data_IF_114789661743
#
_entry.id   IF_114789661743
#
_cell.length_a   1.000
_cell.length_b   1.000
_cell.length_c   1.000
_cell.angle_alpha   90.00
_cell.angle_beta   90.00
_cell.angle_gamma   90.00
#
_symmetry.space_group_name_H-M   'P 1'
#
loop_
_entity.id
_entity.type
_entity.pdbx_description
1 polymer ?
#
# COMPACT_ATOMS: atom_id res chain seq x y z
N UNK A 1 66.63 -2.24 23.29
CA UNK A 1 65.77 -1.02 23.28
C UNK A 1 64.16 -1.72 22.98
N UNK A 2 63.56 -1.43 23.64
CA UNK A 2 62.03 -1.96 23.24
C UNK A 2 61.68 -0.78 22.97
N UNK A 3 60.52 -0.73 22.82
CA UNK A 3 59.32 0.37 22.01
C UNK A 3 57.91 -0.25 21.27
N UNK A 4 57.20 -0.45 22.42
CA UNK A 4 55.60 -0.83 21.77
C UNK A 4 54.84 0.33 21.63
N UNK A 5 54.02 0.50 20.34
CA UNK A 5 53.14 1.14 20.38
C UNK A 5 52.28 0.90 18.98
N UNK A 6 51.27 0.09 19.28
CA UNK A 6 49.69 0.47 19.28
C UNK A 6 48.82 1.01 18.41
N UNK A 7 47.87 0.72 17.68
CA UNK A 7 46.62 1.57 17.06
C UNK A 7 46.37 0.79 15.99
N UNK A 8 45.22 0.23 16.01
CA UNK A 8 43.84 1.19 15.39
C UNK A 8 43.56 0.79 14.06
N UNK A 9 42.46 0.43 13.37
CA UNK A 9 41.03 0.35 13.43
C UNK A 9 40.74 -0.72 12.10
N UNK A 10 39.75 -1.75 12.92
CA UNK A 10 38.05 -1.80 12.26
C UNK A 10 37.56 -1.77 10.66
N UNK A 11 37.41 -2.43 10.01
CA UNK A 11 35.74 -3.16 9.79
C UNK A 11 34.82 -2.95 9.08
N UNK A 12 34.98 -3.67 8.36
CA UNK A 12 34.42 -3.11 6.95
C UNK A 12 32.22 -3.08 7.55
N UNK A 13 31.53 -2.15 7.68
CA UNK A 13 30.23 -2.66 8.63
C UNK A 13 29.29 -3.79 7.30
N UNK A 14 29.19 -4.75 7.44
CA UNK A 14 28.12 -5.39 6.52
C UNK A 14 26.91 -4.90 6.40
N UNK A 15 26.53 -4.46 5.38
CA UNK A 15 25.34 -4.62 5.29
C UNK A 15 24.21 -5.34 4.96
N UNK A 16 23.71 -4.59 6.74
CA UNK A 16 22.51 -5.34 7.38
C UNK A 16 21.62 -5.29 6.27
N UNK A 17 21.40 -6.65 5.36
CA UNK A 17 20.47 -7.26 4.98
C UNK A 17 19.30 -7.55 5.62
N UNK A 18 17.76 -7.29 6.11
CA UNK A 18 16.78 -7.31 7.09
C UNK A 18 16.29 -8.91 6.66
N UNK A 19 16.33 -10.03 7.47
CA UNK A 19 15.72 -10.86 7.66
C UNK A 19 14.14 -10.88 6.91
N UNK A 20 13.50 -11.81 6.26
CA UNK A 20 12.55 -11.85 5.68
C UNK A 20 11.59 -12.06 6.54
N UNK A 21 11.74 -12.11 7.65
CA UNK A 21 10.92 -12.92 8.76
C UNK A 21 10.47 -11.16 9.60
N UNK A 22 11.03 -10.06 9.20
CA UNK A 22 10.53 -8.78 10.17
C UNK A 22 9.33 -8.09 9.47
N UNK A 23 9.00 -8.56 8.32
CA UNK A 23 7.72 -8.51 7.34
C UNK A 23 6.58 -9.19 7.79
N UNK A 24 6.82 -10.46 8.06
CA UNK A 24 5.54 -11.06 8.44
C UNK A 24 4.85 -10.51 9.58
N UNK A 25 5.74 -9.85 10.23
CA UNK A 25 5.10 -9.25 11.38
C UNK A 25 4.58 -7.88 11.38
N UNK A 26 4.67 -7.32 10.61
CA UNK A 26 3.81 -6.19 9.87
C UNK A 26 2.40 -6.87 9.43
N UNK A 27 2.24 -7.55 8.95
CA UNK A 27 1.03 -8.37 8.43
C UNK A 27 0.17 -8.58 9.92
N UNK A 28 0.37 -9.19 11.14
CA UNK A 28 -0.03 -9.55 12.01
C UNK A 28 -0.66 -8.55 12.97
N UNK A 29 0.10 -7.28 13.13
CA UNK A 29 -0.44 -6.34 13.59
C UNK A 29 -1.64 -5.50 12.90
N UNK A 30 -2.22 -5.91 11.93
CA UNK A 30 -3.12 -5.28 10.96
C UNK A 30 -4.65 -5.86 10.98
N UNK A 31 -4.60 -6.72 11.99
CA UNK A 31 -6.26 -7.62 12.26
C UNK A 31 -5.98 -8.44 11.40
N UNK A 32 -6.98 -8.90 11.49
CA UNK A 32 -7.78 -9.65 10.31
C UNK A 32 -8.10 -9.65 9.09
N UNK A 33 -7.57 -10.48 7.90
CA UNK A 33 -8.09 -10.16 6.70
C UNK A 33 -9.23 -10.18 5.81
N UNK A 34 -9.89 -9.10 5.31
CA UNK A 34 -11.15 -9.08 4.84
C UNK A 34 -11.50 -9.61 3.55
N UNK A 35 -12.91 -9.87 2.64
CA UNK A 35 -13.36 -9.82 1.55
C UNK A 35 -13.70 -8.42 1.26
N UNK A 36 -13.02 -8.08 -0.18
CA UNK A 36 -13.95 -6.90 -1.11
C UNK A 36 -13.87 -7.09 -2.30
N UNK A 37 -14.88 -6.22 -2.25
CA UNK A 37 -15.77 -6.82 -4.02
C UNK A 37 -14.61 -8.33 -4.42
N UNK A 38 -14.91 -9.64 -4.53
CA UNK A 38 -14.96 -10.83 -4.84
C UNK A 38 -13.03 -10.73 -4.26
N UNK A 39 -12.21 -10.04 -3.76
CA UNK A 39 -11.07 -10.20 -3.59
C UNK A 39 -10.87 -10.94 -2.01
N UNK A 40 -10.19 -11.34 -1.51
CA UNK A 40 -9.92 -12.15 -0.37
C UNK A 40 -8.20 -12.10 -0.22
N UNK A 41 -7.18 -12.76 1.19
CA UNK A 41 -6.13 -12.96 1.06
C UNK A 41 -6.07 -14.45 -0.11
N UNK A 42 -4.90 -14.34 -0.59
CA UNK A 42 -4.50 -15.06 -2.04
C UNK A 42 -5.21 -15.41 -3.10
N UNK A 43 -5.94 -13.98 -3.25
CA UNK A 43 -6.90 -13.69 -4.75
C UNK A 43 -5.92 -12.67 -5.74
N UNK A 44 -5.92 -13.04 -6.94
CA UNK A 44 -5.17 -12.95 -8.27
C UNK A 44 -5.65 -11.78 -8.74
N UNK A 45 -5.05 -10.43 -9.02
CA UNK A 45 -5.28 -9.15 -9.13
C UNK A 45 -3.80 -9.02 -10.33
N UNK A 46 -4.29 -9.48 -12.13
CA UNK A 46 -3.13 -9.85 -13.12
C UNK A 46 -2.33 -10.76 -12.40
N UNK A 47 -0.80 -10.33 -12.64
CA UNK A 47 0.46 -11.02 -12.01
C UNK A 47 0.54 -10.85 -10.30
N UNK A 48 -0.30 -10.44 -9.44
CA UNK A 48 0.44 -9.86 -8.38
C UNK A 48 -1.06 -10.82 -7.44
N UNK A 49 -1.03 -11.25 -6.20
CA UNK A 49 -1.40 -11.46 -5.61
C UNK A 49 -1.60 -11.29 -3.68
N UNK A 50 -2.98 -11.27 -3.54
CA UNK A 50 -3.37 -10.09 -2.45
C UNK A 50 -3.17 -10.85 -1.29
N UNK A 51 -1.82 -10.13 -0.81
CA UNK A 51 -1.68 -10.87 1.05
C UNK A 51 -2.68 -10.58 1.84
N UNK A 52 -3.03 -9.30 1.81
CA UNK A 52 -3.79 -8.67 2.90
C UNK A 52 -5.34 -8.00 2.48
N UNK A 53 -6.09 -8.18 2.81
CA UNK A 53 -7.04 -6.73 3.14
C UNK A 53 -7.52 -6.17 3.88
N UNK A 54 -7.07 -5.08 4.12
CA UNK A 54 -7.36 -4.68 5.53
C UNK A 54 -8.80 -4.13 5.88
N UNK A 55 -9.30 -3.59 6.98
CA UNK A 55 -10.58 -2.86 7.28
C UNK A 55 -10.51 -1.37 6.57
N UNK A 56 -12.27 -1.16 6.69
CA UNK A 56 -11.75 0.34 6.40
C UNK A 56 -11.58 1.19 7.28
N UNK A 57 -9.95 2.15 7.23
CA UNK A 57 -9.85 2.27 8.37
C UNK A 57 -9.38 4.11 7.29
N UNK A 58 -9.76 5.52 8.10
CA UNK A 58 -9.53 6.58 7.75
C UNK A 58 -10.11 7.06 6.30
N UNK A 59 -11.17 6.43 5.69
CA UNK A 59 -11.97 7.26 4.93
C UNK A 59 -11.40 5.90 3.52
N UNK A 60 -10.84 4.91 4.12
CA UNK A 60 -10.20 4.09 3.31
C UNK A 60 -10.14 2.65 3.01
N UNK A 61 -9.42 1.66 1.67
CA UNK A 61 -9.33 0.42 2.40
C UNK A 61 -7.82 0.31 1.81
N UNK A 62 -7.13 -0.25 2.79
CA UNK A 62 -5.37 -0.86 2.51
C UNK A 62 -5.13 -2.35 2.07
N UNK A 63 -4.75 -2.53 1.01
CA UNK A 63 -4.73 -4.00 -0.35
C UNK A 63 -3.30 -4.21 -0.21
N UNK A 64 -2.45 -5.20 0.86
CA UNK A 64 -0.93 -5.73 0.55
C UNK A 64 -0.89 -6.76 -0.82
N UNK A 65 -0.28 -6.17 -1.47
CA UNK A 65 -0.05 -7.50 -2.76
C UNK A 65 1.37 -7.70 -2.73
N UNK A 66 1.74 -8.81 -3.38
CA UNK A 66 2.89 -9.15 -3.58
C UNK A 66 2.84 -10.02 -4.99
N UNK A 67 4.26 -9.90 -5.84
CA UNK A 67 4.55 -10.23 -7.30
C UNK A 67 6.27 -10.18 -7.17
N UNK A 68 6.67 -10.92 -8.76
CA UNK A 68 8.12 -11.04 -9.01
C UNK A 68 8.35 -9.72 -8.84
N UNK A 69 9.49 -9.35 -8.54
CA UNK A 69 10.44 -7.94 -9.00
C UNK A 69 11.23 -8.33 -10.43
N UNK A 70 11.75 -7.45 -11.05
CA UNK A 70 12.87 -7.71 -12.08
C UNK A 70 13.60 -8.18 -12.01
N UNK A 71 14.35 -8.60 -10.61
CA UNK A 71 15.03 -9.43 -10.57
C UNK A 71 14.59 -10.91 -9.83
N UNK A 72 13.65 -11.43 -10.19
CA UNK A 72 12.61 -12.77 -9.70
C UNK A 72 12.81 -12.46 -8.31
N UNK A 73 13.39 -11.54 -7.31
CA UNK A 73 13.05 -11.67 -5.75
C UNK A 73 11.17 -11.14 -5.64
N UNK A 74 10.78 -12.10 -4.35
CA UNK A 74 9.01 -10.99 -4.36
C UNK A 74 9.51 -10.12 -4.04
N UNK A 75 8.81 -8.72 -4.02
CA UNK A 75 7.99 -7.75 -3.84
C UNK A 75 6.80 -7.68 -3.04
N UNK A 76 6.50 -6.77 -1.99
CA UNK A 76 5.57 -6.74 -1.27
C UNK A 76 5.41 -4.92 -1.97
N UNK A 77 4.50 -4.44 -1.60
CA UNK A 77 3.55 -3.43 -1.63
C UNK A 77 2.13 -3.01 -1.38
N UNK A 78 1.71 -1.66 -1.08
CA UNK A 78 0.65 -1.64 -0.29
C UNK A 78 0.01 -0.78 -1.69
N UNK A 79 -1.68 -0.46 -1.73
CA UNK A 79 -2.77 0.27 -2.73
C UNK A 79 -3.18 0.18 -1.53
N UNK A 80 -3.93 1.77 -1.76
CA UNK A 80 -4.75 2.27 -1.19
C UNK A 80 -6.57 2.24 -2.08
N UNK A 81 -7.43 1.90 -1.16
CA UNK A 81 -8.52 2.56 -1.96
C UNK A 81 -9.59 3.34 -1.51
N UNK A 82 -10.27 4.64 -2.07
CA UNK A 82 -10.35 5.54 -1.39
C UNK A 82 -12.07 5.65 -2.28
N UNK A 83 -13.05 6.27 -1.88
CA UNK A 83 -13.93 6.72 -2.47
C UNK A 83 -13.68 8.20 -3.86
N UNK A 84 -14.07 7.38 -5.02
CA UNK A 84 -13.68 8.67 -6.45
C UNK A 84 -14.16 9.80 -5.72
N UNK A 85 -13.23 10.87 -6.37
CA UNK A 85 -13.75 12.22 -6.50
C UNK A 85 -13.07 12.89 -8.10
N UNK A 86 -14.24 13.21 -8.42
CA UNK A 86 -13.71 13.46 -9.47
C UNK A 86 -13.06 15.12 -9.47
N UNK A 87 -13.26 15.84 -9.01
CA UNK A 87 -12.41 17.08 -8.59
C UNK A 87 -11.21 17.07 -7.47
N UNK A 88 -10.90 15.35 -7.12
CA UNK A 88 -9.93 14.78 -6.74
C UNK A 88 -8.50 14.82 -7.66
N UNK A 89 -7.29 14.40 -6.78
CA UNK A 89 -6.07 14.33 -7.89
C UNK A 89 -6.35 12.98 -8.20
N UNK A 90 -5.78 13.02 -9.58
CA UNK A 90 -5.86 11.61 -10.86
C UNK A 90 -5.23 10.19 -10.00
N UNK A 91 -5.98 9.50 -9.65
CA UNK A 91 -5.53 8.40 -9.14
C UNK A 91 -4.56 7.50 -10.52
N UNK A 92 -3.75 6.63 -10.24
CA UNK A 92 -3.31 5.17 -11.22
C UNK A 92 -3.88 4.85 -11.72
N UNK A 93 -5.01 4.25 -10.97
CA UNK A 93 -6.23 3.41 -11.51
C UNK A 93 -7.55 3.92 -11.38
N UNK A 94 -8.88 4.12 -11.34
CA UNK A 94 -10.18 4.48 -11.02
C UNK A 94 -11.39 3.35 -11.50
N UNK A 95 -12.40 3.16 -11.05
CA UNK A 95 -13.61 2.47 -11.27
C UNK A 95 -14.73 3.90 -11.43
N UNK A 96 -15.67 2.85 -11.44
CA UNK A 96 -16.71 4.07 -11.38
C UNK A 96 -16.91 5.11 -9.68
N UNK A 97 -16.84 3.98 -8.78
CA UNK A 97 -17.08 4.45 -7.34
C UNK A 97 -15.80 4.36 -6.32
N UNK A 98 -14.85 3.83 -7.34
CA UNK A 98 -13.38 3.73 -6.56
C UNK A 98 -12.28 4.13 -6.70
N UNK A 99 -10.97 4.90 -6.36
CA UNK A 99 -10.08 5.75 -6.80
C UNK A 99 -8.77 4.59 -5.99
N UNK A 100 -7.78 4.23 -6.90
CA UNK A 100 -6.52 3.70 -6.06
C UNK A 100 -5.64 3.75 -6.34
N UNK A 101 -5.07 4.38 -5.16
CA UNK A 101 -3.35 5.25 -5.02
C UNK A 101 -2.58 3.89 -4.85
N UNK A 102 -1.12 4.27 -4.69
CA UNK A 102 0.29 3.41 -4.06
C UNK A 102 0.41 4.29 -3.39
N UNK A 103 0.40 3.48 -2.20
CA UNK A 103 1.15 3.72 -1.10
C UNK A 103 2.26 3.54 -1.25
N UNK A 104 3.52 4.24 -1.34
CA UNK A 104 4.69 4.57 -1.65
C UNK A 104 5.76 4.79 -0.25
N UNK A 105 4.75 5.95 0.63
CA UNK A 105 5.49 6.11 1.84
C UNK A 105 6.69 7.63 1.24
N UNK A 106 6.60 7.76 0.09
CA UNK A 106 7.15 8.51 -0.23
C UNK A 106 7.38 10.08 0.09
N UNK A 107 6.09 10.71 0.29
CA UNK A 107 5.26 12.20 0.58
C UNK A 107 5.71 12.80 -0.74
N UNK A 108 5.37 12.21 -1.79
CA UNK A 108 5.51 12.75 -3.56
C UNK A 108 7.00 13.19 -3.63
N UNK A 109 7.99 12.42 -3.29
CA UNK A 109 9.73 12.77 -3.30
C UNK A 109 10.30 11.38 -3.98
N UNK A 110 9.36 10.52 -3.73
CA UNK A 110 9.58 8.76 -4.34
C UNK A 110 8.53 8.91 -5.69
N UNK A 111 9.59 8.14 -6.68
CA UNK A 111 8.81 7.78 -7.65
C UNK A 111 8.11 6.27 -7.52
N UNK A 112 6.71 6.57 -8.50
CA UNK A 112 6.15 5.44 -7.98
C UNK A 112 6.84 4.39 -9.26
N UNK A 113 6.93 3.16 -8.55
CA UNK A 113 7.59 2.30 -10.04
C UNK A 113 6.69 1.55 -10.51
N UNK A 114 6.84 1.48 -11.87
CA UNK A 114 5.73 1.16 -13.41
C UNK A 114 4.88 0.31 -12.79
N UNK A 115 5.34 -1.24 -12.23
CA UNK A 115 4.67 -2.19 -11.40
C UNK A 115 3.52 -1.63 -10.70
N UNK A 116 3.97 -1.06 -9.87
CA UNK A 116 3.12 -0.40 -8.59
C UNK A 116 1.55 0.05 -9.51
N UNK A 117 1.96 1.17 -10.52
CA UNK A 117 1.03 1.80 -11.40
C UNK A 117 -0.31 0.77 -11.63
N UNK A 118 0.68 0.02 -12.55
CA UNK A 118 0.07 -1.50 -13.25
C UNK A 118 -1.02 -1.91 -12.48
N UNK A 119 -0.60 -2.64 -11.29
CA UNK A 119 -1.08 -2.92 -10.38
C UNK A 119 -2.49 -2.40 -9.82
N UNK A 120 -1.97 -1.15 -9.92
CA UNK A 120 -3.32 0.11 -9.41
C UNK A 120 -4.37 -0.26 -10.14
N UNK A 121 -4.20 -0.10 -11.62
CA UNK A 121 -4.62 0.20 -12.79
C UNK A 121 -5.61 -1.20 -13.03
N UNK A 122 -4.63 -2.72 -12.88
CA UNK A 122 -5.60 -3.81 -12.81
C UNK A 122 -6.30 -4.28 -11.35
N UNK A 123 -5.80 -3.53 -10.29
CA UNK A 123 -6.72 -3.55 -9.03
C UNK A 123 -8.44 -2.54 -9.20
N UNK A 124 -8.08 -1.57 -10.36
CA UNK A 124 -9.38 -0.97 -10.39
C UNK A 124 -10.13 -1.25 -11.24
N UNK A 125 -9.95 -2.12 -12.36
CA UNK A 125 -10.45 -3.23 -13.67
C UNK A 125 -11.28 -3.94 -12.50
N UNK A 126 -10.53 -4.57 -11.69
CA UNK A 126 -11.24 -6.00 -11.09
C UNK A 126 -12.42 -5.04 -10.50
N UNK A 127 -12.52 -4.29 -9.34
CA UNK A 127 -13.13 -3.51 -8.63
C UNK A 127 -14.45 -2.98 -9.67
N UNK A 128 -14.14 -2.36 -11.19
CA UNK A 128 -15.07 -1.85 -11.72
C UNK A 128 -16.29 -3.23 -12.55
N UNK A 129 -15.81 -4.67 -12.25
CA UNK A 129 -16.08 -5.31 -12.64
C UNK A 129 -17.23 -6.09 -11.07
N UNK A 130 -16.70 -5.80 -9.97
CA UNK A 130 -17.24 -5.91 -9.14
C UNK A 130 -18.27 -5.20 -8.08
N UNK A 131 -18.15 -4.01 -8.81
CA UNK A 131 -19.08 -2.66 -8.16
C UNK A 131 -20.45 -2.47 -8.87
N UNK A 132 -21.10 -3.15 -9.81
CA UNK A 132 -22.63 -3.73 -10.00
C UNK A 132 -23.62 -3.52 -9.29
N UNK A 133 -24.04 -2.44 -8.73
CA UNK A 133 -25.15 -2.39 -7.54
C UNK A 133 -24.48 -1.38 -6.22
N UNK A 134 -23.18 -1.28 -6.60
CA UNK A 134 -23.40 -0.83 -4.99
C UNK A 134 -23.46 0.99 -5.49
N UNK A 135 -24.09 1.48 -3.84
CA UNK A 135 -24.85 2.59 -3.48
C UNK A 135 -23.82 3.37 -3.64
N UNK A 136 -23.66 4.53 -3.70
CA UNK A 136 -22.65 5.08 -3.54
C UNK A 136 -22.70 6.22 -1.96
N UNK A 137 -23.97 6.03 -1.49
CA UNK A 137 -24.81 6.71 -0.84
C UNK A 137 -23.93 5.83 0.74
N UNK A 138 -24.21 4.57 0.60
CA UNK A 138 -23.88 3.27 1.59
C UNK A 138 -22.49 3.14 1.87
N UNK A 139 -21.72 3.54 0.45
CA UNK A 139 -20.25 3.28 1.14
C UNK A 139 -19.86 4.90 2.24
N UNK A 140 -20.64 6.22 2.02
CA UNK A 140 -20.06 7.23 3.03
C UNK A 140 -20.78 6.31 4.08
N UNK A 141 -21.98 5.76 4.43
CA UNK A 141 -22.29 5.31 5.95
C UNK A 141 -21.28 4.21 6.21
N UNK A 142 -20.21 3.55 5.72
CA UNK A 142 -19.58 2.62 5.67
C UNK A 142 -18.56 2.94 6.22
N UNK A 143 -18.66 4.14 6.52
CA UNK A 143 -17.17 5.21 6.31
C UNK A 143 -16.19 5.08 5.14
N UNK A 144 -16.07 5.13 4.29
CA UNK A 144 -15.58 5.59 2.67
C UNK A 144 -15.51 6.94 2.75
N UNK A 145 -14.65 7.73 2.27
CA UNK A 145 -14.45 9.21 2.21
C UNK A 145 -13.42 9.45 0.81
N UNK A 146 -13.60 10.44 0.18
CA UNK A 146 -12.85 10.70 -0.58
C UNK A 146 -11.65 11.24 -0.77
N UNK A 147 -10.31 11.58 -1.34
CA UNK A 147 -9.21 11.79 -1.13
C UNK A 147 -9.01 13.15 -0.17
N UNK A 148 -10.20 13.97 -0.81
CA UNK A 148 -9.77 15.55 -0.38
C UNK A 148 -10.70 15.73 1.15
N UNK A 149 -11.63 14.70 1.58
CA UNK A 149 -12.39 15.00 2.52
C UNK A 149 -11.86 14.13 3.30
N UNK A 150 -10.70 13.05 3.39
CA UNK A 150 -10.24 11.86 3.80
C UNK A 150 -9.06 13.14 4.52
N UNK A 151 -8.08 13.96 3.87
CA UNK A 151 -7.08 14.83 3.98
C UNK A 151 -7.48 15.87 5.26
N UNK A 152 -8.93 16.17 4.82
CA UNK A 152 -9.29 17.12 5.44
C UNK A 152 -9.61 16.66 6.93
N UNK A 153 -9.95 15.39 7.09
CA UNK A 153 -11.10 14.74 8.78
C UNK A 153 -9.36 14.27 9.02
N UNK A 154 -8.54 13.79 8.67
CA UNK A 154 -7.02 13.65 9.14
C UNK A 154 -5.87 14.04 8.79
N UNK A 155 -6.21 15.53 8.84
CA UNK A 155 -4.94 16.83 8.44
C UNK A 155 -3.96 16.61 9.68
N UNK A 156 -4.46 16.96 11.00
CA UNK A 156 -4.17 16.60 11.98
C UNK A 156 -2.72 15.68 12.51
N UNK A 157 -3.30 14.34 12.12
CA UNK A 157 -2.13 12.82 11.77
C UNK A 157 -1.63 13.03 10.72
N UNK A 158 -1.31 13.80 9.79
CA UNK A 158 -0.65 14.00 8.41
C UNK A 158 0.39 14.95 8.50
N UNK A 159 -0.14 15.61 9.54
CA UNK A 159 1.12 16.93 9.67
C UNK A 159 1.88 15.76 10.95
N UNK A 160 1.29 15.54 11.69
CA UNK A 160 2.13 14.53 12.74
C UNK A 160 3.38 13.68 12.09
N UNK A 161 3.37 13.24 10.94
CA UNK A 161 4.41 11.94 9.62
C UNK A 161 4.84 13.31 9.63
N UNK A 162 5.30 14.78 9.46
CA UNK A 162 6.17 15.38 9.35
C UNK A 162 7.75 15.38 9.76
#
# INVERSE_FOLDING_TARGET
MAVLRRGFLLGVPSALALPLAGRIALARERGDSQSFAGLHEGSRVGPWVVDHVGPIARGGRVLLLRGAGEDGAERRFELEVLLRDPKGPTPPGQSKHFAVFVRNSGNGSTATVEDHGLAAMTLASHLAAHEAGIDSSRLLEEGWLPMRERTEAFASELDGRR
#
